data_IF_087460520709
#
_entry.id   IF_087460520709
#
_cell.length_a   1.000
_cell.length_b   1.000
_cell.length_c   1.000
_cell.angle_alpha   90.00
_cell.angle_beta   90.00
_cell.angle_gamma   90.00
#
_symmetry.space_group_name_H-M   'P 1'
#
loop_
_entity.id
_entity.type
_entity.pdbx_description
1 polymer ?
#
# COMPACT_ATOMS: atom_id res chain seq x y z
N UNK A 1 10.34 -14.77 -22.99
CA UNK A 1 9.42 -13.41 -23.30
C UNK A 1 10.77 -12.77 -23.65
N UNK A 2 9.98 -11.64 -24.95
CA UNK A 2 11.69 -10.74 -24.94
C UNK A 2 11.72 -9.69 -23.67
N UNK A 3 12.62 -9.33 -23.82
CA UNK A 3 13.47 -7.27 -22.33
C UNK A 3 12.62 -9.08 -21.18
N UNK A 4 12.63 -10.00 -21.29
CA UNK A 4 12.42 -11.04 -19.76
C UNK A 4 13.56 -11.90 -19.68
N UNK A 5 14.45 -11.95 -18.19
CA UNK A 5 15.22 -12.66 -18.52
C UNK A 5 15.20 -13.64 -16.85
N UNK A 6 15.90 -13.81 -17.09
CA UNK A 6 15.58 -15.09 -15.46
C UNK A 6 17.43 -14.97 -15.37
N UNK A 7 17.94 -15.34 -13.43
CA UNK A 7 18.72 -15.51 -12.73
C UNK A 7 18.48 -16.15 -11.78
N UNK A 8 18.59 -17.77 -12.45
CA UNK A 8 17.93 -18.90 -11.74
C UNK A 8 18.81 -18.76 -10.53
N UNK A 9 20.22 -18.67 -10.16
CA UNK A 9 21.19 -18.59 -8.92
C UNK A 9 20.39 -17.56 -7.74
N UNK A 10 19.74 -16.41 -8.43
CA UNK A 10 19.55 -15.59 -7.36
C UNK A 10 17.86 -15.90 -6.98
N UNK A 11 17.36 -16.49 -8.09
CA UNK A 11 15.53 -17.15 -8.27
C UNK A 11 15.15 -15.20 -8.21
N UNK A 12 15.25 -14.83 -9.57
CA UNK A 12 15.04 -13.29 -9.44
C UNK A 12 14.54 -13.48 -11.47
N UNK A 13 13.33 -12.75 -11.62
CA UNK A 13 13.40 -12.10 -13.03
C UNK A 13 13.29 -10.89 -12.73
N UNK A 14 14.09 -10.67 -14.27
CA UNK A 14 14.30 -9.24 -14.75
C UNK A 14 13.42 -9.22 -15.83
N UNK A 15 12.64 -8.18 -15.71
CA UNK A 15 11.76 -7.07 -17.06
C UNK A 15 12.51 -6.01 -17.12
N UNK A 16 13.09 -5.89 -18.36
CA UNK A 16 14.03 -4.97 -18.97
C UNK A 16 13.22 -4.06 -20.25
N UNK A 17 12.09 -4.84 -20.83
CA UNK A 17 11.43 -4.11 -22.01
C UNK A 17 10.52 -3.52 -21.70
N UNK A 18 9.83 -2.75 -21.79
CA UNK A 18 8.25 -1.94 -21.92
C UNK A 18 7.44 -2.64 -22.24
N UNK A 19 5.94 -2.33 -21.69
CA UNK A 19 4.80 -3.08 -22.11
C UNK A 19 4.96 -4.81 -21.48
N UNK A 20 5.72 -5.19 -20.93
CA UNK A 20 5.51 -6.54 -20.50
C UNK A 20 4.82 -7.01 -19.74
N UNK A 21 3.73 -7.88 -20.01
CA UNK A 21 2.73 -8.70 -18.86
C UNK A 21 3.35 -9.72 -18.78
N UNK A 22 3.16 -10.23 -17.49
CA UNK A 22 3.70 -11.86 -16.86
C UNK A 22 1.95 -12.29 -16.27
N UNK A 23 1.54 -13.20 -16.74
CA UNK A 23 0.14 -13.63 -16.66
C UNK A 23 0.04 -14.90 -16.59
N UNK A 24 -0.63 -15.32 -15.77
CA UNK A 24 -0.95 -17.24 -14.95
C UNK A 24 0.15 -17.53 -14.26
N UNK A 25 1.20 -17.09 -13.81
CA UNK A 25 2.34 -17.75 -13.49
C UNK A 25 2.60 -18.26 -11.82
N UNK A 26 2.63 -18.91 -11.32
CA UNK A 26 3.33 -19.43 -10.00
C UNK A 26 4.95 -18.95 -9.87
N UNK A 27 5.32 -18.16 -9.61
CA UNK A 27 6.23 -17.54 -9.04
C UNK A 27 6.82 -17.40 -7.56
N UNK A 28 6.18 -19.04 -6.89
CA UNK A 28 6.54 -19.39 -5.62
C UNK A 28 8.38 -19.44 -5.25
N UNK A 29 8.68 -18.29 -4.50
CA UNK A 29 10.40 -18.88 -4.08
C UNK A 29 11.24 -18.37 -5.24
N UNK A 30 10.38 -17.28 -6.33
CA UNK A 30 11.00 -16.31 -6.80
C UNK A 30 10.51 -14.80 -6.27
N UNK A 31 11.68 -13.95 -6.98
CA UNK A 31 11.37 -12.37 -6.68
C UNK A 31 11.10 -12.06 -8.53
N UNK A 32 10.38 -10.92 -8.54
CA UNK A 32 10.49 -10.43 -10.21
C UNK A 32 10.64 -8.48 -9.69
N UNK A 33 11.93 -8.47 -10.53
CA UNK A 33 12.62 -7.14 -10.48
C UNK A 33 12.45 -6.11 -12.30
N UNK A 34 11.14 -5.41 -12.11
CA UNK A 34 11.56 -3.96 -13.53
C UNK A 34 11.71 -3.47 -13.53
N UNK A 35 12.82 -3.18 -14.41
CA UNK A 35 13.53 -1.26 -14.90
C UNK A 35 12.84 -0.90 -15.80
N UNK A 36 12.10 -1.51 -16.19
CA UNK A 36 11.14 -1.03 -17.62
C UNK A 36 9.58 -0.21 -17.18
N UNK A 37 9.11 0.25 -17.94
CA UNK A 37 8.11 1.32 -18.21
C UNK A 37 6.20 -0.27 -18.43
N UNK A 38 5.70 0.37 -17.75
CA UNK A 38 4.19 -0.48 -17.94
C UNK A 38 4.41 -1.95 -17.73
N UNK A 39 5.15 -2.67 -16.84
CA UNK A 39 5.00 -3.52 -16.62
C UNK A 39 3.52 -4.46 -15.90
N UNK A 40 3.04 -5.33 -16.22
CA UNK A 40 1.95 -5.90 -15.70
C UNK A 40 1.86 -7.16 -14.88
N UNK A 41 2.27 -7.44 -13.54
CA UNK A 41 1.91 -9.14 -13.34
C UNK A 41 -0.07 -9.03 -12.73
N UNK A 42 0.49 -9.99 -13.32
CA UNK A 42 -1.42 -10.47 -13.04
C UNK A 42 -1.73 -12.34 -13.09
N UNK A 43 -3.11 -12.20 -12.38
CA UNK A 43 -3.45 -14.14 -12.11
C UNK A 43 -2.15 -14.48 -11.44
N UNK A 44 -1.63 -14.46 -11.00
CA UNK A 44 0.01 -14.96 -10.78
C UNK A 44 -0.09 -15.05 -8.82
N UNK A 45 0.83 -16.33 -9.03
CA UNK A 45 1.02 -16.22 -7.31
C UNK A 45 2.40 -16.28 -6.93
N UNK A 46 2.80 -15.44 -5.77
CA UNK A 46 4.32 -15.22 -5.11
C UNK A 46 4.16 -15.45 -3.97
N UNK A 47 5.71 -16.30 -3.02
CA UNK A 47 5.93 -16.36 -1.92
C UNK A 47 7.00 -15.57 -1.84
N UNK A 48 7.03 -15.14 -0.18
CA UNK A 48 8.27 -14.77 0.53
C UNK A 48 9.83 -15.38 0.68
N UNK A 49 9.71 -16.40 0.51
CA UNK A 49 10.39 -17.05 0.28
C UNK A 49 12.24 -16.57 -0.53
N UNK A 50 12.09 -15.79 -1.52
CA UNK A 50 12.98 -14.65 -1.89
C UNK A 50 11.88 -13.43 -1.87
N UNK A 51 12.66 -12.26 -1.38
CA UNK A 51 14.32 -12.34 -2.18
C UNK A 51 15.43 -12.90 -1.32
N UNK A 52 16.63 -13.33 -1.83
CA UNK A 52 17.40 -13.50 -0.63
C UNK A 52 18.96 -12.94 -1.75
N UNK A 53 19.66 -12.40 -1.15
CA UNK A 53 21.05 -11.38 -1.85
C UNK A 53 20.53 -10.03 -1.82
N UNK A 54 20.68 -8.84 -3.02
CA UNK A 54 20.36 -7.44 -2.20
C UNK A 54 18.64 -7.31 -2.28
N UNK A 55 18.52 -7.52 -2.46
CA UNK A 55 16.62 -7.44 -2.51
C UNK A 55 16.13 -7.59 -1.12
N UNK A 56 15.25 -6.58 -1.15
CA UNK A 56 14.20 -6.44 -0.18
C UNK A 56 12.84 -7.03 0.05
N UNK A 57 12.67 -7.04 -1.77
CA UNK A 57 11.17 -7.39 -1.77
C UNK A 57 10.93 -8.47 -2.99
N UNK A 58 9.64 -8.89 -2.87
CA UNK A 58 8.58 -10.11 -3.63
C UNK A 58 8.74 -9.38 -5.12
N UNK A 59 8.22 -8.21 -5.42
CA UNK A 59 8.14 -7.22 -6.26
C UNK A 59 8.53 -5.52 -6.42
N UNK A 60 9.43 -6.15 -7.29
CA UNK A 60 10.18 -4.74 -6.96
C UNK A 60 10.59 -3.97 -8.49
N UNK A 61 9.73 -2.52 -8.04
CA UNK A 61 10.22 -1.54 -9.40
C UNK A 61 11.00 -0.45 -9.42
N UNK A 62 12.19 -0.76 -10.04
CA UNK A 62 13.67 0.24 -9.49
C UNK A 62 13.29 1.60 -10.50
N UNK A 63 14.36 2.62 -9.93
CA UNK A 63 13.93 4.26 -10.18
C UNK A 63 14.09 4.42 -11.58
N UNK A 64 14.31 3.86 -12.56
CA UNK A 64 14.08 3.46 -13.69
C UNK A 64 12.94 2.91 -14.55
N UNK A 65 12.43 2.44 -13.54
CA UNK A 65 10.56 1.79 -13.89
C UNK A 65 9.66 2.63 -13.77
N UNK A 66 8.51 2.76 -14.67
CA UNK A 66 7.02 2.84 -14.40
C UNK A 66 6.31 2.51 -14.38
N UNK A 67 5.15 2.94 -14.09
CA UNK A 67 3.41 2.28 -14.00
C UNK A 67 3.54 1.20 -13.35
N UNK A 68 4.25 0.17 -12.21
CA UNK A 68 3.75 -1.22 -11.99
C UNK A 68 2.42 -1.23 -12.03
N UNK A 69 1.93 -2.45 -12.08
CA UNK A 69 0.47 -2.57 -12.10
C UNK A 69 0.71 -4.52 -11.66
N UNK A 70 0.06 -4.90 -10.75
CA UNK A 70 -0.50 -5.67 -10.03
C UNK A 70 -1.63 -6.17 -9.37
N UNK A 71 -2.12 -6.92 -10.75
CA UNK A 71 -3.42 -7.58 -10.18
C UNK A 71 -4.09 -8.97 -10.14
N UNK A 72 -5.24 -8.76 -9.55
CA UNK A 72 -5.30 -10.27 -9.93
C UNK A 72 -4.60 -11.73 -8.95
N UNK A 73 -3.23 -11.28 -7.97
CA UNK A 73 -2.31 -11.83 -7.47
C UNK A 73 -2.75 -11.98 -6.19
N UNK A 74 -2.23 -13.64 -5.37
CA UNK A 74 -1.71 -13.37 -4.28
C UNK A 74 -0.43 -13.74 -3.95
N UNK A 75 -0.14 -12.58 -2.72
CA UNK A 75 1.54 -12.25 -2.50
C UNK A 75 1.70 -13.21 -1.35
N UNK A 76 2.36 -14.05 -0.88
CA UNK A 76 1.97 -14.72 0.81
C UNK A 76 3.57 -14.26 1.56
N UNK A 77 3.93 -13.19 2.28
CA UNK A 77 5.27 -13.03 3.19
C UNK A 77 5.91 -14.23 3.75
N UNK A 78 4.93 -15.25 4.15
CA UNK A 78 5.07 -16.38 4.92
C UNK A 78 5.37 -16.08 6.12
N UNK A 79 4.52 -15.87 6.76
CA UNK A 79 5.05 -15.32 8.45
C UNK A 79 5.68 -16.48 9.20
N UNK A 80 6.99 -15.62 9.26
CA UNK A 80 8.14 -16.43 10.32
C UNK A 80 8.58 -17.34 9.81
N UNK A 81 8.94 -17.20 8.38
CA UNK A 81 9.80 -18.01 7.80
C UNK A 81 10.17 -17.99 6.23
N UNK A 82 9.10 -16.53 5.72
CA UNK A 82 9.79 -15.47 4.80
C UNK A 82 10.89 -14.93 4.88
N UNK A 83 11.60 -14.24 4.00
CA UNK A 83 12.97 -13.28 3.85
C UNK A 83 12.36 -12.10 3.64
N UNK A 84 11.23 -11.36 2.61
CA UNK A 84 10.64 -10.18 2.03
C UNK A 84 10.54 -9.20 3.06
N UNK A 85 11.03 -8.31 3.13
CA UNK A 85 10.89 -6.87 4.18
C UNK A 85 9.35 -6.41 3.64
N UNK A 86 9.31 -6.55 1.87
CA UNK A 86 8.21 -5.56 1.24
C UNK A 86 7.94 -7.04 0.53
N UNK A 87 6.10 -6.67 0.46
CA UNK A 87 5.74 -7.65 -0.71
C UNK A 87 5.79 -6.95 -1.67
N UNK A 88 5.40 -6.02 -2.34
CA UNK A 88 5.51 -4.93 -3.58
C UNK A 88 6.57 -3.70 -2.92
N UNK A 89 7.28 -3.29 -3.83
CA UNK A 89 8.17 -2.22 -3.45
C UNK A 89 8.50 -1.44 -5.24
N UNK A 90 8.18 -0.03 -5.10
CA UNK A 90 8.36 1.12 -5.67
C UNK A 90 8.85 1.86 -5.58
N UNK A 91 10.23 2.09 -6.61
CA UNK A 91 10.77 3.79 -6.61
C UNK A 91 10.83 4.57 -7.67
N UNK A 92 10.41 3.67 -8.60
CA UNK A 92 10.00 4.72 -9.96
C UNK A 92 8.76 4.84 -9.76
N UNK A 93 7.99 5.69 -10.28
CA UNK A 93 6.75 6.82 -10.16
C UNK A 93 5.69 5.75 -11.22
N UNK A 94 4.44 5.52 -10.27
CA UNK A 94 3.45 5.29 -10.84
C UNK A 94 3.14 3.63 -10.30
N UNK A 95 2.36 3.37 -9.16
CA UNK A 95 1.80 1.90 -8.66
C UNK A 95 0.54 1.98 -8.27
N UNK A 96 -0.09 0.84 -9.14
CA UNK A 96 -1.60 0.50 -9.19
C UNK A 96 -1.17 -1.43 -8.53
N UNK A 97 -2.18 -1.35 -7.70
CA UNK A 97 -2.07 -2.89 -7.03
C UNK A 97 -3.71 -2.92 -6.97
N UNK A 98 -4.15 -3.77 -7.68
CA UNK A 98 -5.88 -4.39 -7.37
C UNK A 98 -6.30 -5.58 -7.17
N UNK A 99 -7.17 -5.70 -6.52
CA UNK A 99 -7.89 -7.34 -6.80
C UNK A 99 -7.04 -8.33 -6.34
N UNK A 100 -6.26 -8.00 -5.75
CA UNK A 100 -5.15 -9.25 -4.94
C UNK A 100 -5.39 -9.27 -3.72
N UNK A 101 -4.63 -10.60 -3.06
CA UNK A 101 -4.27 -10.78 -1.47
C UNK A 101 -3.31 -10.53 -1.24
N UNK A 102 -2.51 -9.80 -0.78
CA UNK A 102 -1.42 -9.23 -0.17
C UNK A 102 -1.35 -9.89 1.39
N UNK A 103 -0.60 -10.79 2.36
CA UNK A 103 -0.65 -11.36 3.02
C UNK A 103 1.04 -11.51 3.82
N UNK A 104 0.80 -11.22 4.83
CA UNK A 104 2.13 -11.47 6.08
C UNK A 104 3.41 -11.14 5.64
N UNK A 105 3.31 -10.15 5.47
CA UNK A 105 4.83 -9.24 5.18
C UNK A 105 5.48 -9.35 6.52
N UNK A 106 6.96 -9.72 6.35
CA UNK A 106 7.46 -9.20 7.82
C UNK A 106 8.12 -8.23 8.38
N UNK A 107 7.85 -6.97 6.98
CA UNK A 107 7.89 -5.48 7.59
C UNK A 107 6.27 -5.04 6.73
N UNK A 108 6.65 -4.44 5.09
CA UNK A 108 5.57 -4.06 4.95
C UNK A 108 5.29 -4.39 3.93
N UNK A 109 3.65 -3.94 3.66
CA UNK A 109 2.83 -4.88 2.46
C UNK A 109 3.64 -4.41 1.66
N UNK A 110 3.48 -3.03 1.40
CA UNK A 110 3.71 -2.06 -0.12
C UNK A 110 4.52 -0.96 0.52
N UNK A 111 6.18 -0.96 -0.03
CA UNK A 111 6.79 0.19 -0.02
C UNK A 111 6.88 0.91 -1.18
N UNK A 112 6.60 2.27 -0.94
CA UNK A 112 7.08 3.59 -1.81
C UNK A 112 8.33 4.00 -1.47
N UNK A 113 9.43 4.03 -2.16
CA UNK A 113 10.32 5.20 -1.88
C UNK A 113 11.57 5.62 -3.45
N UNK A 114 12.76 5.72 -3.32
CA UNK A 114 13.01 6.40 -4.81
C UNK A 114 13.55 7.72 -4.70
N UNK A 115 13.56 7.71 -6.60
CA UNK A 115 13.54 9.96 -6.04
C UNK A 115 12.41 10.74 -7.36
N UNK A 116 11.81 9.87 -7.54
CA UNK A 116 10.90 10.17 -7.96
C UNK A 116 8.91 10.01 -7.95
N UNK A 117 8.20 10.97 -8.16
CA UNK A 117 6.74 10.72 -7.71
C UNK A 117 5.88 10.21 -8.15
N UNK A 118 4.61 10.36 -8.87
CA UNK A 118 3.71 9.68 -9.79
C UNK A 118 2.62 9.46 -8.90
N UNK A 119 1.33 8.65 -9.15
CA UNK A 119 0.28 7.98 -8.15
C UNK A 119 0.16 7.02 -7.79
N UNK A 120 -0.05 7.01 -6.33
CA UNK A 120 -0.36 5.45 -5.94
C UNK A 120 -1.61 5.24 -6.03
N UNK A 121 -2.06 4.20 -6.84
CA UNK A 121 -3.81 3.36 -6.40
C UNK A 121 -3.90 1.82 -6.02
N UNK A 122 -4.26 1.71 -4.56
CA UNK A 122 -4.70 0.62 -4.14
C UNK A 122 -5.73 0.14 -3.92
N UNK A 123 -6.27 -0.58 -4.72
CA UNK A 123 -7.78 -0.80 -5.00
C UNK A 123 -8.34 -2.62 -4.94
N UNK A 124 -9.74 -2.61 -4.55
CA UNK A 124 -10.31 -3.66 -4.14
C UNK A 124 -9.19 -4.61 -3.41
N UNK A 125 -8.38 -4.70 -2.73
CA UNK A 125 -7.77 -5.68 -2.44
C UNK A 125 -8.13 -6.63 -0.80
N UNK A 126 -7.94 -7.82 -0.25
CA UNK A 126 -7.21 -8.06 0.80
C UNK A 126 -5.67 -7.72 1.52
N UNK A 127 -6.15 -7.30 2.83
CA UNK A 127 -4.36 -6.74 3.09
C UNK A 127 -4.51 -7.62 3.99
N UNK A 128 -3.46 -8.39 4.35
CA UNK A 128 -3.05 -9.31 5.54
C UNK A 128 -2.12 -9.09 6.74
N UNK A 129 -2.05 -9.01 7.42
CA UNK A 129 -0.75 -9.20 8.49
C UNK A 129 0.37 -8.45 8.04
N UNK A 130 0.67 -7.31 8.37
CA UNK A 130 1.80 -6.79 8.31
C UNK A 130 2.21 -6.80 9.46
N UNK A 131 3.89 -7.00 9.69
CA UNK A 131 5.28 -6.64 10.10
C UNK A 131 5.02 -8.10 11.11
N UNK A 132 5.14 -9.39 10.62
CA UNK A 132 5.18 -10.64 11.02
C UNK A 132 6.66 -10.93 11.34
N UNK A 133 7.59 -9.88 11.03
CA UNK A 133 8.74 -10.38 11.38
C UNK A 133 9.59 -10.43 12.41
N UNK A 134 8.27 -9.93 14.02
CA UNK A 134 8.83 -10.20 15.10
C UNK A 134 8.87 -9.33 15.89
N UNK A 135 9.73 -9.54 16.84
CA UNK A 135 9.25 -8.14 18.14
C UNK A 135 9.96 -6.43 17.96
N UNK A 136 10.89 -6.71 17.12
CA UNK A 136 11.73 -5.53 16.57
C UNK A 136 11.22 -4.80 15.00
N UNK A 137 10.33 -5.80 14.42
CA UNK A 137 10.14 -5.08 13.04
C UNK A 137 8.88 -4.30 13.05
N UNK A 138 9.14 -3.18 12.07
CA UNK A 138 8.14 -2.36 11.73
C UNK A 138 7.27 -2.81 10.65
N UNK A 139 5.87 -2.54 10.44
CA UNK A 139 5.23 -3.23 9.06
C UNK A 139 4.12 -2.24 8.79
N UNK A 140 4.14 -1.94 7.86
CA UNK A 140 2.85 -1.07 7.13
C UNK A 140 2.15 -1.77 6.22
N UNK A 141 1.01 -1.60 6.40
CA UNK A 141 -0.05 -1.92 4.90
C UNK A 141 0.78 -1.09 3.64
N UNK A 142 0.66 0.66 3.73
CA UNK A 142 1.42 1.41 2.85
C UNK A 142 2.49 1.77 3.57
N UNK A 143 3.56 1.62 3.30
CA UNK A 143 4.51 2.62 3.41
C UNK A 143 4.88 3.47 2.32
N UNK A 144 5.27 5.48 2.95
CA UNK A 144 5.38 5.91 1.93
C UNK A 144 6.81 6.70 2.39
N UNK A 145 8.35 6.65 1.98
CA UNK A 145 9.13 7.25 2.37
C UNK A 145 10.13 7.76 1.39
N UNK A 146 11.03 8.63 1.12
CA UNK A 146 11.32 9.16 0.03
C UNK A 146 10.41 10.11 -0.66
N UNK A 147 10.43 10.91 -2.07
CA UNK A 147 10.17 11.91 -2.35
C UNK A 147 8.56 12.08 -2.71
N UNK A 148 7.82 13.17 -2.86
CA UNK A 148 6.50 13.68 -2.89
C UNK A 148 5.73 13.14 -4.00
N UNK A 149 4.78 12.23 -3.59
CA UNK A 149 3.97 10.95 -4.70
C UNK A 149 2.71 12.29 -5.03
N UNK A 150 2.46 12.10 -6.16
CA UNK A 150 1.39 13.26 -6.81
C UNK A 150 -0.10 13.04 -6.11
N UNK A 151 -0.29 11.70 -6.14
CA UNK A 151 -1.70 11.46 -5.67
C UNK A 151 -1.78 9.53 -4.83
N UNK A 152 -2.26 9.73 -3.53
CA UNK A 152 -2.34 8.71 -3.05
C UNK A 152 -3.77 8.21 -2.82
N UNK A 153 -4.42 7.17 -3.54
CA UNK A 153 -5.80 6.66 -3.47
C UNK A 153 -5.41 4.79 -3.09
N UNK A 154 -6.43 5.26 -1.74
CA UNK A 154 -6.98 3.94 -1.02
C UNK A 154 -7.70 3.46 -1.20
N UNK A 155 -8.40 2.36 -2.17
CA UNK A 155 -10.12 2.47 -2.13
C UNK A 155 -10.72 0.89 -1.78
N UNK A 156 -11.81 0.92 -1.35
CA UNK A 156 -12.69 0.07 -1.30
C UNK A 156 -11.72 -1.48 -0.91
N UNK A 157 -10.78 -1.62 -0.16
CA UNK A 157 -9.97 -2.55 0.53
C UNK A 157 -10.31 -3.17 1.28
N UNK A 158 -9.92 -4.79 2.22
CA UNK A 158 -10.63 -5.34 3.33
C UNK A 158 -9.03 -5.62 3.78
N UNK A 159 -9.05 -4.71 4.81
CA UNK A 159 -7.81 -4.58 5.86
C UNK A 159 -7.72 -5.27 7.20
N UNK A 160 -7.00 -6.31 7.47
CA UNK A 160 -7.31 -7.16 8.31
C UNK A 160 -5.98 -7.54 9.52
N UNK A 161 -5.66 -6.90 10.53
CA UNK A 161 -4.81 -7.11 11.20
C UNK A 161 -5.03 -8.35 13.07
N UNK A 162 -4.92 -9.31 12.72
CA UNK A 162 -4.80 -10.18 13.72
C UNK A 162 -3.30 -10.67 14.45
N UNK A 163 -1.82 -10.53 13.92
CA UNK A 163 -1.15 -10.66 14.28
C UNK A 163 0.02 -9.66 14.18
N UNK A 164 1.17 -9.79 14.12
CA UNK A 164 2.39 -8.76 13.72
C UNK A 164 2.01 -7.57 14.81
N UNK A 165 2.69 -6.09 14.17
CA UNK A 165 3.03 -5.03 14.90
C UNK A 165 3.10 -4.10 12.87
N UNK A 166 1.78 -3.55 13.52
CA UNK A 166 1.55 -2.33 11.91
C UNK A 166 1.00 -1.00 12.33
N UNK A 167 1.43 -0.01 11.74
CA UNK A 167 1.19 1.42 12.31
C UNK A 167 -0.10 2.10 11.24
N UNK A 168 -0.50 1.15 10.18
CA UNK A 168 -1.51 1.10 8.88
C UNK A 168 -1.11 1.53 7.85
N UNK A 169 -1.86 2.88 6.89
CA UNK A 169 -1.38 2.67 5.91
C UNK A 169 -0.75 4.41 6.19
N UNK A 170 0.58 4.42 5.78
CA UNK A 170 0.84 5.70 5.88
C UNK A 170 1.53 6.21 4.67
N UNK A 171 0.30 6.97 4.43
CA UNK A 171 0.66 8.12 3.16
C UNK A 171 1.09 9.65 3.12
N UNK A 172 2.26 9.27 3.63
CA UNK A 172 3.53 10.43 4.28
C UNK A 172 3.82 10.97 2.80
N UNK A 173 4.13 12.13 3.04
CA UNK A 173 4.86 13.01 1.77
C UNK A 173 3.69 12.65 0.52
N UNK A 174 2.87 12.91 0.34
CA UNK A 174 1.79 13.16 -0.56
C UNK A 174 0.83 14.16 -1.11
N UNK A 175 0.92 14.39 -2.19
CA UNK A 175 0.67 16.31 -2.43
C UNK A 175 -1.17 15.92 -2.44
N UNK A 176 -1.83 14.73 -2.70
CA UNK A 176 -3.55 15.03 -2.62
C UNK A 176 -3.93 13.71 -2.09
N UNK A 177 -4.76 13.06 -1.72
CA UNK A 177 -5.52 11.70 -2.01
C UNK A 177 -7.18 11.18 -1.51
N UNK A 178 -7.37 10.04 -1.72
CA UNK A 178 -8.51 9.35 -0.65
C UNK A 178 -8.31 8.24 -0.54
N UNK A 179 -9.02 8.15 0.51
CA UNK A 179 -9.06 6.90 2.02
C UNK A 179 -10.37 6.28 1.68
N UNK A 180 -11.06 6.04 0.75
CA UNK A 180 -12.74 5.67 0.79
C UNK A 180 -12.78 4.21 0.76
N UNK A 181 -13.90 3.88 1.34
CA UNK A 181 -15.24 2.43 1.05
C UNK A 181 -14.01 1.33 1.56
N UNK A 182 -13.23 1.66 2.14
CA UNK A 182 -12.48 0.41 2.90
C UNK A 182 -13.19 -0.11 4.06
N UNK A 183 -13.00 -1.61 4.68
CA UNK A 183 -13.64 -2.29 5.67
C UNK A 183 -12.28 -2.42 6.72
N UNK A 184 -12.17 -1.99 7.81
CA UNK A 184 -10.81 -1.78 8.34
C UNK A 184 -10.96 -2.77 10.12
N UNK A 185 -10.42 -3.73 9.88
CA UNK A 185 -10.38 -4.46 11.36
C UNK A 185 -9.50 -5.27 11.96
N UNK A 186 -8.92 -4.91 12.97
CA UNK A 186 -7.87 -5.30 13.81
C UNK A 186 -6.74 -4.75 14.65
N UNK A 187 -5.49 -4.78 14.89
CA UNK A 187 -4.78 -4.41 15.72
C UNK A 187 -3.95 -3.77 14.93
N UNK A 188 -3.63 -1.65 14.76
CA UNK A 188 -2.78 -1.38 14.40
C UNK A 188 -2.42 0.40 15.35
N UNK A 189 -1.91 0.52 15.03
CA UNK A 189 -1.08 2.16 15.37
C UNK A 189 -2.60 3.18 15.14
N UNK A 190 -2.64 3.11 13.83
CA UNK A 190 -3.87 4.20 13.40
C UNK A 190 -4.57 3.62 12.21
N UNK A 191 -5.56 3.84 11.58
CA UNK A 191 -5.66 2.92 10.12
C UNK A 191 -5.01 3.78 9.09
N UNK A 192 -4.96 4.90 9.15
CA UNK A 192 -4.54 6.02 8.48
C UNK A 192 -3.61 7.15 8.94
N UNK A 193 -2.55 7.35 8.33
CA UNK A 193 -1.39 8.78 8.34
C UNK A 193 -1.68 9.62 6.87
N UNK A 194 -1.89 10.67 7.27
CA UNK A 194 -2.34 11.57 6.29
C UNK A 194 -1.15 12.51 6.37
N UNK A 195 -0.44 12.95 5.50
CA UNK A 195 0.56 13.72 5.62
C UNK A 195 1.15 13.95 4.40
N UNK A 196 1.20 16.17 3.99
CA UNK A 196 1.99 16.64 2.72
C UNK A 196 3.25 16.14 3.13
N UNK A 197 4.08 16.96 2.33
CA UNK A 197 5.51 16.88 2.08
C UNK A 197 5.94 17.41 3.09
N UNK A 198 7.13 16.62 3.46
CA UNK A 198 8.02 16.44 4.52
C UNK A 198 7.28 16.12 5.83
N UNK A 199 5.98 15.20 5.82
CA UNK A 199 5.51 14.72 7.06
C UNK A 199 4.67 15.73 7.62
N UNK A 200 3.95 16.82 7.12
CA UNK A 200 3.12 17.28 7.75
C UNK A 200 1.93 17.56 6.55
N UNK A 201 0.32 17.57 7.21
CA UNK A 201 -0.68 17.57 6.90
C UNK A 201 -0.88 19.00 6.49
N UNK A 202 -0.72 20.21 6.66
CA UNK A 202 -0.09 21.29 6.27
C UNK A 202 0.41 21.88 4.80
N UNK A 203 1.34 20.69 4.67
CA UNK A 203 1.92 21.08 3.33
C UNK A 203 1.07 20.25 2.27
N UNK A 204 0.15 19.27 2.31
CA UNK A 204 -0.80 19.41 1.26
C UNK A 204 -0.98 20.42 0.22
N UNK A 205 -0.84 19.81 -0.86
CA UNK A 205 -1.10 20.80 -2.09
C UNK A 205 -2.88 21.09 -2.75
N UNK A 206 -2.96 19.92 -2.76
CA UNK A 206 -4.78 19.33 -2.42
C UNK A 206 -5.43 18.72 -1.76
N UNK A 207 -6.50 18.10 -2.08
CA UNK A 207 -7.40 17.85 -0.54
C UNK A 207 -7.00 16.17 -0.71
N UNK A 208 -6.93 15.67 0.84
CA UNK A 208 -6.96 14.08 0.71
C UNK A 208 -8.31 13.92 1.71
N UNK A 209 -9.10 13.30 0.90
CA UNK A 209 -10.18 13.06 1.69
C UNK A 209 -10.76 11.50 2.26
N UNK A 210 -11.14 11.56 3.52
CA UNK A 210 -11.23 10.37 4.21
C UNK A 210 -12.74 10.29 4.06
N UNK A 211 -13.30 9.13 3.58
CA UNK A 211 -14.37 8.92 3.74
C UNK A 211 -15.55 7.86 3.17
N UNK A 212 -16.71 7.39 3.65
CA UNK A 212 -17.09 5.95 4.03
C UNK A 212 -16.45 4.42 3.92
N UNK A 213 -15.61 5.14 4.97
CA UNK A 213 -14.89 3.57 5.76
C UNK A 213 -15.51 2.98 6.56
N UNK A 214 -15.49 2.04 6.97
CA UNK A 214 -15.76 0.83 7.90
C UNK A 214 -14.42 0.27 8.74
N UNK A 215 -14.64 0.75 10.01
CA UNK A 215 -13.85 0.39 10.94
C UNK A 215 -14.10 0.29 12.22
N UNK A 216 -13.36 -0.89 12.86
CA UNK A 216 -12.81 -1.29 14.25
C UNK A 216 -11.49 -0.67 15.17
N UNK A 217 -11.78 0.37 15.94
CA UNK A 217 -10.73 0.47 16.78
C UNK A 217 -10.42 0.30 18.35
N UNK A 218 -11.12 -0.51 18.52
CA UNK A 218 -11.15 -1.35 19.49
C UNK A 218 -9.36 -1.96 20.15
N UNK A 219 -8.58 -2.06 18.76
CA UNK A 219 -7.57 -2.29 19.18
C UNK A 219 -6.54 -1.49 18.32
N UNK A 220 -6.53 -0.23 17.93
CA UNK A 220 -6.20 0.98 17.39
C UNK A 220 -6.11 2.49 18.64
N UNK A 221 -5.20 3.08 17.97
CA UNK A 221 -5.03 4.42 19.19
C UNK A 221 -5.71 5.22 18.40
N UNK A 222 -6.35 5.28 17.02
CA UNK A 222 -7.42 5.82 16.26
C UNK A 222 -7.52 5.42 14.81
N UNK A 223 -8.03 6.43 14.36
CA UNK A 223 -8.51 6.18 12.66
C UNK A 223 -7.71 6.87 11.93
N UNK A 224 -6.86 8.01 12.60
CA UNK A 224 -6.02 8.69 11.56
C UNK A 224 -5.34 9.93 12.17
N UNK A 225 -4.04 9.78 11.89
CA UNK A 225 -3.13 10.51 11.90
C UNK A 225 -2.04 11.37 11.25
N UNK A 226 -1.49 12.51 11.45
CA UNK A 226 -1.93 13.76 12.40
C UNK A 226 -2.81 14.30 12.27
N UNK A 227 -3.49 14.67 11.31
CA UNK A 227 -5.00 14.66 10.85
C UNK A 227 -5.71 13.86 11.83
N UNK A 228 -6.25 14.37 13.13
CA UNK A 228 -6.80 13.90 14.27
C UNK A 228 -8.28 13.51 13.80
N UNK A 229 -8.94 13.32 12.88
CA UNK A 229 -10.28 13.50 12.62
C UNK A 229 -11.10 14.65 12.03
N UNK A 230 -12.13 14.74 12.54
CA UNK A 230 -13.62 15.49 12.08
C UNK A 230 -12.84 17.04 12.32
N UNK A 231 -13.06 17.98 11.88
CA UNK A 231 -12.77 19.26 12.12
C UNK A 231 -11.65 19.79 12.37
N UNK A 232 -10.43 19.05 12.36
CA UNK A 232 -9.06 19.12 12.95
C UNK A 232 -8.78 20.88 12.11
N UNK A 233 -7.54 20.92 12.32
CA UNK A 233 -7.03 22.26 11.88
C UNK A 233 -6.91 22.63 10.13
N UNK A 234 -6.68 21.34 9.66
CA UNK A 234 -5.98 21.64 8.58
C UNK A 234 -7.14 21.24 7.01
N UNK A 235 -7.05 22.69 6.14
CA UNK A 235 -8.09 22.94 5.78
C UNK A 235 -8.43 21.86 4.35
N UNK A 236 -7.08 21.08 4.28
CA UNK A 236 -7.28 20.09 3.24
C UNK A 236 -7.56 18.51 3.47
N UNK A 237 -7.40 18.61 5.04
CA UNK A 237 -8.25 17.03 4.99
C UNK A 237 -9.39 16.83 5.13
N UNK A 238 -10.47 16.34 4.32
CA UNK A 238 -12.01 16.41 4.72
C UNK A 238 -12.31 14.80 5.11
N UNK A 239 -13.06 14.99 6.06
CA UNK A 239 -13.91 13.59 6.80
C UNK A 239 -15.33 13.43 6.48
N UNK A 240 -15.87 12.52 5.84
CA UNK A 240 -17.14 12.66 5.67
C UNK A 240 -17.72 11.03 5.37
N UNK A 241 -18.55 10.55 6.50
CA UNK A 241 -19.75 9.11 6.97
C UNK A 241 -18.67 8.20 6.67
N UNK A 242 -17.46 8.46 7.55
CA UNK A 242 -16.82 7.10 8.25
C UNK A 242 -17.28 6.65 9.60
N UNK A 243 -17.52 5.40 9.43
CA UNK A 243 -18.81 4.14 10.34
C UNK A 243 -17.57 3.63 11.41
N UNK A 244 -17.58 3.81 12.09
CA UNK A 244 -17.05 2.83 13.63
C UNK A 244 -17.68 2.15 14.17
N UNK A 245 -17.53 0.78 13.28
CA UNK A 245 -18.08 -0.58 13.78
C UNK A 245 -18.04 -1.14 15.06
N UNK A 246 -18.04 0.11 16.12
CA UNK A 246 -18.00 -0.53 17.40
C UNK A 246 -18.92 -0.11 17.82
N UNK A 247 -19.13 1.18 17.38
CA UNK A 247 -20.25 2.18 18.38
C UNK A 247 -21.86 2.67 17.23
N UNK A 248 -21.42 2.33 16.15
CA UNK A 248 -22.24 2.76 14.92
C UNK A 248 -21.99 4.29 14.43
N UNK A 249 -21.32 5.39 15.05
CA UNK A 249 -21.12 6.56 15.12
C UNK A 249 -20.64 6.84 13.73
N UNK A 250 -21.15 7.95 13.20
CA UNK A 250 -20.81 7.91 11.46
C UNK A 250 -19.81 9.46 12.25
N UNK A 251 -18.59 9.38 11.44
CA UNK A 251 -17.33 10.86 11.51
C UNK A 251 -17.20 11.10 10.39
N UNK A 252 -17.20 12.64 10.36
CA UNK A 252 -17.77 13.42 9.43
C UNK A 252 -17.07 14.85 9.79
N UNK A 253 -16.69 16.44 9.13
CA UNK A 253 -16.62 17.25 9.41
C UNK A 253 -18.24 17.85 9.45
N UNK A 254 -18.28 18.80 10.21
CA UNK A 254 -19.85 19.71 10.26
C UNK A 254 -20.06 20.68 9.27
N UNK A 255 -19.69 20.64 8.35
CA UNK A 255 -19.54 21.63 7.32
C UNK A 255 -19.44 20.38 5.91
N UNK A 256 -19.06 19.62 6.13
CA UNK A 256 -18.79 18.32 5.15
C UNK A 256 -19.97 18.37 4.39
N UNK A 257 -20.52 17.97 2.51
CA UNK A 257 -21.49 17.21 2.28
C UNK A 257 -20.87 16.21 1.83
N UNK A 258 -21.68 15.12 1.99
CA UNK A 258 -21.93 13.54 1.39
C UNK A 258 -21.03 13.77 0.70
N UNK A 259 -19.35 13.23 0.34
CA UNK A 259 -19.01 13.03 -0.63
C UNK A 259 -18.64 11.56 -1.56
N UNK A 260 -19.37 12.16 -3.16
CA UNK A 260 -19.31 10.44 -3.38
C UNK A 260 -17.82 10.16 -4.11
N UNK A 261 -17.69 8.48 -3.61
CA UNK A 261 -16.37 8.15 -3.68
C UNK A 261 -16.19 8.54 -5.55
N UNK A 262 -14.89 8.79 -6.03
CA UNK A 262 -13.98 8.80 -7.43
C UNK A 262 -14.48 7.33 -8.14
N UNK A 263 -15.56 8.17 -9.33
CA UNK A 263 -15.62 7.12 -10.13
C UNK A 263 -14.55 5.81 -10.53
N UNK A 264 -14.48 4.53 -11.10
CA UNK A 264 -13.40 4.57 -11.35
C UNK A 264 -13.13 4.88 -12.78
#
# INVERSE_FOLDING_TARGET
>A
MAGVSLDVAQRSIAVAADDVTLDGYDFGGWSVVTTAANTTLTNSNFNGLNPGGPQSSVISGTQTSSNLHVANCTIDGLSGGGHAEFLVEMEGPGLTIEYSWLKNSNSDLIGRHGRSGGNIIIRYNVLEQAGMGGPSTHGDYLQVYGPTVEETRILYNTAVQNGGRTQGFIADNTKSGEFAGNTLIGSVSYWMSVSGPGTDAANLSGTFSTHDNYYDVTKAFGFNYPAVGPNDRYPKTVFTNNVNMVSGQIVQDSTSSKLRPSRP
#
